data_IF_420789731674
#
_entry.id   IF_420789731674
#
_cell.length_a   1.000
_cell.length_b   1.000
_cell.length_c   1.000
_cell.angle_alpha   90.00
_cell.angle_beta   90.00
_cell.angle_gamma   90.00
#
_symmetry.space_group_name_H-M   'P 1'
#
loop_
_entity.id
_entity.type
_entity.pdbx_description
1 polymer ?
#
# COMPACT_ATOMS: atom_id res chain seq x y z
N UNK A 1 17.44 7.31 35.65
CA UNK A 1 16.22 7.49 34.75
C UNK A 1 16.23 7.61 33.70
N UNK A 2 15.71 6.36 32.96
CA UNK A 2 15.71 6.44 31.81
C UNK A 2 14.15 6.76 31.19
N UNK A 3 14.30 7.44 30.33
CA UNK A 3 13.41 8.16 29.03
C UNK A 3 12.44 7.00 28.32
N UNK A 4 10.98 6.75 28.80
CA UNK A 4 10.34 5.83 28.24
C UNK A 4 9.42 6.72 27.56
N UNK A 5 10.36 6.28 26.39
CA UNK A 5 10.06 6.58 24.70
C UNK A 5 8.71 6.52 24.35
N UNK A 6 7.43 6.91 24.21
CA UNK A 6 5.99 6.43 23.93
C UNK A 6 6.43 6.41 22.15
N UNK A 7 6.03 4.93 21.81
CA UNK A 7 5.96 4.40 20.50
C UNK A 7 4.80 4.98 20.01
N UNK A 8 5.01 6.23 18.73
CA UNK A 8 3.57 6.65 18.32
C UNK A 8 3.10 5.40 17.96
N UNK A 9 1.63 4.94 18.49
CA UNK A 9 0.49 3.90 18.14
C UNK A 9 0.47 4.05 16.55
N UNK A 10 0.85 3.32 15.28
CA UNK A 10 -0.04 3.52 14.49
C UNK A 10 -1.39 3.78 14.29
N UNK A 11 -1.47 5.12 13.83
CA UNK A 11 -2.83 5.29 13.52
C UNK A 11 -3.91 4.43 12.46
N UNK A 12 -4.70 3.44 13.33
CA UNK A 12 -5.99 3.06 12.58
C UNK A 12 -6.23 3.82 11.14
N UNK A 13 -5.65 4.08 10.52
CA UNK A 13 -6.39 4.20 9.32
C UNK A 13 -7.76 3.82 8.61
N UNK A 14 -8.73 3.92 9.22
CA UNK A 14 -9.95 3.51 8.80
C UNK A 14 -10.70 3.73 7.54
N UNK A 15 -11.44 3.39 7.01
CA UNK A 15 -12.53 4.20 5.67
C UNK A 15 -13.54 4.80 6.24
N UNK A 16 -12.86 6.28 6.35
CA UNK A 16 -13.52 7.58 7.05
C UNK A 16 -14.73 7.03 7.12
N UNK A 17 -15.93 7.38 7.82
CA UNK A 17 -17.70 8.21 7.41
C UNK A 17 -17.99 9.14 6.74
N UNK A 18 -16.46 9.80 5.95
CA UNK A 18 -16.80 10.62 5.00
C UNK A 18 -16.81 10.89 3.48
N UNK A 19 -15.82 9.25 3.76
CA UNK A 19 -15.70 8.29 2.59
C UNK A 19 -16.96 7.31 2.31
N UNK A 20 -17.48 6.64 3.31
CA UNK A 20 -18.66 5.85 2.89
C UNK A 20 -19.77 7.05 3.06
N UNK A 21 -19.46 8.45 3.13
CA UNK A 21 -20.95 9.09 2.74
C UNK A 21 -20.81 9.68 1.12
N UNK A 22 -19.63 9.94 0.50
CA UNK A 22 -19.39 9.71 -0.38
C UNK A 22 -20.29 8.45 -1.34
N UNK A 23 -19.62 7.50 -0.80
CA UNK A 23 -20.38 6.11 -1.54
C UNK A 23 -21.86 6.38 -1.42
N UNK A 24 -22.51 6.84 -0.18
CA UNK A 24 -23.75 6.84 -0.14
C UNK A 24 -24.07 7.63 -1.01
N UNK A 25 -23.43 9.10 -1.22
CA UNK A 25 -23.85 10.05 -2.23
C UNK A 25 -23.85 9.74 -3.43
N UNK A 26 -23.21 8.68 -3.89
CA UNK A 26 -22.78 8.25 -5.08
C UNK A 26 -24.01 7.05 -5.41
N UNK A 27 -24.66 6.32 -4.79
CA UNK A 27 -25.31 5.07 -4.71
C UNK A 27 -27.14 5.97 -5.30
N UNK A 28 -27.71 7.01 -5.43
CA UNK A 28 -28.98 7.22 -5.92
C UNK A 28 -28.46 7.71 -7.58
N UNK A 29 -27.35 7.85 -8.09
CA UNK A 29 -27.22 8.15 -9.14
C UNK A 29 -26.50 6.65 -9.88
N UNK A 30 -26.66 5.83 -9.73
CA UNK A 30 -26.17 4.32 -10.50
C UNK A 30 -27.45 3.59 -11.38
N UNK A 31 -27.24 4.33 -12.50
CA UNK A 31 -28.46 3.50 -13.39
C UNK A 31 -29.36 4.60 -13.95
N UNK A 32 -29.29 5.85 -13.51
CA UNK A 32 -29.94 6.78 -14.24
C UNK A 32 -29.31 8.43 -15.18
N UNK A 33 -27.74 7.88 -15.29
CA UNK A 33 -26.83 8.59 -16.19
C UNK A 33 -26.42 8.16 -17.62
N UNK A 34 -26.89 9.21 -18.83
CA UNK A 34 -26.62 8.79 -20.05
C UNK A 34 -24.85 8.57 -19.72
N UNK A 35 -23.85 8.99 -19.56
CA UNK A 35 -22.60 8.40 -19.06
C UNK A 35 -22.41 7.50 -18.42
N UNK A 36 -23.61 5.93 -17.88
CA UNK A 36 -22.92 5.24 -17.92
C UNK A 36 -23.55 3.93 -18.46
N UNK A 37 -24.81 4.52 -19.51
CA UNK A 37 -25.84 3.62 -20.56
C UNK A 37 -25.14 2.83 -21.59
N UNK A 38 -23.32 3.39 -21.96
CA UNK A 38 -22.47 2.56 -22.81
C UNK A 38 -21.74 1.70 -22.19
N UNK A 39 -21.56 1.64 -20.83
CA UNK A 39 -20.71 0.50 -19.75
C UNK A 39 -20.94 -0.72 -19.84
N UNK A 40 -22.40 -1.33 -20.35
CA UNK A 40 -22.37 -2.95 -20.00
C UNK A 40 -22.37 -3.60 -18.59
N UNK A 41 -22.34 -2.46 -17.49
CA UNK A 41 -22.24 -3.42 -16.38
C UNK A 41 -23.68 -3.29 -15.63
N UNK A 42 -23.72 -4.61 -14.66
CA UNK A 42 -24.63 -4.21 -13.43
C UNK A 42 -24.60 -3.35 -12.49
N UNK A 43 -25.70 -3.13 -11.66
CA UNK A 43 -25.80 -1.54 -10.45
C UNK A 43 -24.12 -2.43 -9.10
N UNK A 44 -24.36 -3.41 -9.43
CA UNK A 44 -22.99 -3.83 -8.51
C UNK A 44 -21.68 -4.10 -9.13
N UNK A 45 -21.28 -4.18 -10.23
CA UNK A 45 -19.91 -3.74 -11.25
C UNK A 45 -19.95 -2.17 -10.72
N UNK A 46 -20.96 -1.36 -11.36
CA UNK A 46 -20.58 -0.11 -10.77
C UNK A 46 -20.05 0.26 -9.34
N UNK A 47 -21.12 0.03 -8.91
CA UNK A 47 -20.66 0.03 -7.56
C UNK A 47 -19.06 -0.33 -7.17
N UNK A 48 -18.65 -1.56 -6.92
CA UNK A 48 -17.70 -2.06 -7.27
C UNK A 48 -16.44 -1.63 -8.24
N UNK A 49 -16.55 -0.74 -9.45
CA UNK A 49 -15.55 0.22 -9.54
C UNK A 49 -15.49 1.69 -8.39
N UNK A 50 -16.24 2.01 -7.52
CA UNK A 50 -15.97 3.11 -6.53
C UNK A 50 -15.61 2.60 -5.43
N UNK A 51 -15.96 1.51 -5.08
CA UNK A 51 -15.09 0.71 -3.77
C UNK A 51 -13.83 0.37 -4.04
N UNK A 52 -13.37 0.08 -5.27
CA UNK A 52 -12.10 0.19 -5.66
C UNK A 52 -11.28 1.42 -5.49
N UNK A 53 -12.00 2.68 -6.03
CA UNK A 53 -11.44 3.78 -6.12
C UNK A 53 -10.99 4.28 -4.72
N UNK A 54 -12.23 3.81 -3.76
CA UNK A 54 -12.18 4.51 -2.29
C UNK A 54 -10.97 3.94 -1.66
N UNK A 55 -10.31 2.57 -1.66
CA UNK A 55 -9.69 1.43 -1.62
C UNK A 55 -8.34 2.02 -2.30
N UNK A 56 -7.96 2.41 -3.70
CA UNK A 56 -6.72 2.73 -3.78
C UNK A 56 -6.91 4.25 -2.73
N UNK A 57 -7.35 5.15 -3.27
CA UNK A 57 -7.03 6.43 -2.20
C UNK A 57 -6.80 6.54 -0.90
N UNK A 58 -7.50 5.35 0.16
CA UNK A 58 -7.12 5.00 1.19
C UNK A 58 -5.85 4.20 1.28
N UNK A 59 -5.47 3.09 0.26
CA UNK A 59 -4.06 2.62 0.30
C UNK A 59 -2.94 3.77 -0.14
N UNK A 60 -3.07 4.70 -0.70
CA UNK A 60 -1.93 6.05 -1.52
C UNK A 60 -2.35 6.76 -0.07
N UNK A 61 -3.08 7.11 0.68
CA UNK A 61 -3.37 8.12 1.83
C UNK A 61 -2.20 7.37 2.92
N UNK A 62 -2.84 5.91 3.46
CA UNK A 62 -1.45 5.24 4.32
C UNK A 62 -0.33 5.24 3.92
N UNK A 63 -0.02 5.03 2.51
CA UNK A 63 1.48 5.13 2.24
C UNK A 63 2.26 6.24 2.39
N UNK A 64 1.74 7.33 2.31
CA UNK A 64 1.93 8.96 2.27
C UNK A 64 1.74 9.26 3.98
N UNK A 65 1.05 8.62 4.79
CA UNK A 65 1.01 9.05 6.41
C UNK A 65 2.46 8.29 6.81
N UNK A 66 2.66 6.93 6.49
CA UNK A 66 3.61 6.12 6.56
C UNK A 66 4.88 6.54 6.37
N UNK A 67 5.09 7.64 5.48
CA UNK A 67 5.80 8.06 4.58
C UNK A 67 7.06 7.07 3.85
N UNK A 68 5.86 6.14 2.96
CA UNK A 68 6.46 5.36 2.31
C UNK A 68 7.29 5.60 0.71
N UNK A 69 7.23 7.29 0.62
CA UNK A 69 7.31 7.63 -0.73
C UNK A 69 9.02 7.77 -1.29
N UNK A 70 9.86 7.07 -1.10
CA UNK A 70 11.17 6.59 -1.47
C UNK A 70 11.59 7.11 -3.12
N UNK A 71 10.14 6.77 -4.12
CA UNK A 71 10.84 7.65 -5.19
C UNK A 71 9.28 7.55 -6.16
N UNK A 72 7.90 7.54 -5.11
CA UNK A 72 7.02 8.01 -5.57
C UNK A 72 6.05 6.77 -6.29
N UNK A 73 6.87 5.80 -7.51
CA UNK A 73 6.69 5.05 -7.88
C UNK A 73 5.84 4.22 -7.14
N UNK A 74 5.34 3.37 -5.84
CA UNK A 74 4.86 3.07 -5.11
C UNK A 74 3.40 3.07 -5.20
N UNK A 75 3.59 4.70 -4.36
CA UNK A 75 2.04 5.15 -4.91
C UNK A 75 1.43 5.44 -6.34
N UNK A 76 2.36 5.59 -7.23
CA UNK A 76 2.05 5.89 -8.42
C UNK A 76 1.18 4.49 -9.18
N UNK A 77 1.51 3.21 -9.17
CA UNK A 77 1.49 2.13 -9.42
C UNK A 77 0.49 1.76 -8.69
N UNK A 78 -0.34 2.27 -7.51
CA UNK A 78 -1.62 1.57 -6.72
C UNK A 78 -2.75 2.01 -8.05
N UNK A 79 -3.22 0.67 -8.86
CA UNK A 79 -4.29 0.96 -9.79
C UNK A 79 -5.28 -0.15 -9.49
N UNK A 80 -6.78 -0.46 -10.00
CA UNK A 80 -7.41 -1.33 -10.10
C UNK A 80 -7.55 -1.40 -11.80
N UNK A 81 -7.78 -3.04 -12.10
CA UNK A 81 -8.27 -3.30 -13.02
C UNK A 81 -10.28 -3.08 -12.71
N UNK A 82 -10.79 -3.11 -14.14
CA UNK A 82 -11.76 -3.32 -14.64
C UNK A 82 -12.75 -4.41 -13.66
N UNK A 83 -13.83 -4.30 -12.70
CA UNK A 83 -14.32 -5.80 -12.07
C UNK A 83 -15.14 -6.86 -13.62
N UNK A 84 -14.24 -8.04 -13.04
CA UNK A 84 -14.17 -8.95 -13.86
C UNK A 84 -15.84 -9.96 -13.16
N UNK A 85 -16.43 -10.56 -14.31
CA UNK A 85 -17.39 -11.02 -13.46
C UNK A 85 -17.47 -12.62 -13.54
N UNK A 86 -17.10 -13.54 -12.80
CA UNK A 86 -16.74 -14.91 -12.33
C UNK A 86 -17.43 -15.85 -11.94
N UNK A 87 -17.78 -16.86 -12.30
CA UNK A 87 -18.61 -17.60 -11.44
C UNK A 87 -18.76 -18.18 -9.98
N UNK A 88 -17.38 -16.96 -9.21
CA UNK A 88 -17.17 -17.23 -8.04
C UNK A 88 -18.04 -15.77 -7.46
N UNK A 89 -18.29 -14.58 -8.52
CA UNK A 89 -19.16 -13.30 -8.17
C UNK A 89 -18.19 -12.05 -8.53
N UNK A 90 -18.43 -11.28 -8.11
CA UNK A 90 -17.46 -9.82 -8.84
C UNK A 90 -15.59 -9.95 -8.51
N UNK A 91 -14.92 -9.87 -9.00
CA UNK A 91 -14.01 -9.72 -8.51
C UNK A 91 -13.49 -8.00 -9.22
N UNK A 92 -12.38 -7.44 -8.17
CA UNK A 92 -11.46 -6.22 -8.93
C UNK A 92 -10.18 -6.93 -8.17
N UNK A 93 -9.49 -6.52 -9.34
CA UNK A 93 -7.92 -6.85 -9.29
C UNK A 93 -7.20 -5.39 -8.81
N UNK A 94 -6.48 -5.56 -7.52
CA UNK A 94 -5.84 -4.31 -7.58
C UNK A 94 -4.20 -4.23 -7.31
N UNK A 95 -3.52 -4.03 -8.47
CA UNK A 95 -2.18 -4.17 -8.64
C UNK A 95 -0.92 -2.97 -8.11
N UNK A 96 -0.43 -3.20 -8.04
CA UNK A 96 0.95 -2.25 -7.11
C UNK A 96 2.23 -2.68 -7.83
N UNK A 97 2.95 -2.21 -7.64
CA UNK A 97 4.82 -2.26 -7.69
C UNK A 97 4.73 -3.17 -6.88
N UNK A 98 6.10 -4.59 -7.72
CA UNK A 98 6.21 -5.92 -7.28
C UNK A 98 7.04 -6.02 -6.05
N UNK A 99 7.28 -4.75 -5.93
CA UNK A 99 8.34 -4.74 -4.17
C UNK A 99 7.43 -4.39 -3.17
N UNK A 100 6.02 -4.40 -3.64
CA UNK A 100 4.97 -3.66 -2.55
C UNK A 100 4.73 -4.60 -1.57
N UNK A 101 5.19 -6.02 -1.28
CA UNK A 101 5.51 -6.91 -0.12
C UNK A 101 6.24 -6.89 0.74
N UNK A 102 7.41 -6.53 0.37
CA UNK A 102 8.50 -5.99 1.27
C UNK A 102 8.25 -4.55 1.78
N UNK A 103 7.33 -3.70 1.80
CA UNK A 103 7.03 -2.73 1.81
C UNK A 103 6.05 -2.93 3.10
N UNK A 104 5.02 -3.62 2.48
CA UNK A 104 3.63 -3.89 3.79
C UNK A 104 4.24 -5.24 4.62
N UNK A 105 5.43 -6.02 4.60
CA UNK A 105 5.44 -7.30 5.38
C UNK A 105 7.03 -6.64 6.29
N UNK A 106 7.93 -5.73 5.34
CA UNK A 106 9.35 -5.82 5.87
C UNK A 106 9.72 -7.18 5.13
N UNK A 107 11.45 -6.84 5.36
CA UNK A 107 12.43 -8.24 5.12
C UNK A 107 12.58 -8.56 6.47
N UNK A 108 12.30 -10.10 6.37
CA UNK A 108 12.58 -10.39 7.62
C UNK A 108 13.95 -10.67 8.39
N UNK A 109 14.72 -10.82 9.74
CA UNK A 109 15.46 -11.00 9.88
C UNK A 109 16.58 -12.61 9.14
N UNK A 110 17.68 -12.07 8.68
CA UNK A 110 18.52 -13.86 8.23
C UNK A 110 18.24 -13.48 6.49
N UNK A 111 17.22 -12.73 6.08
CA UNK A 111 17.18 -12.54 4.71
C UNK A 111 18.62 -11.52 4.11
N UNK A 112 19.19 -11.72 3.12
CA UNK A 112 19.91 -10.79 2.04
C UNK A 112 18.70 -9.71 1.52
N UNK A 113 18.71 -8.54 1.69
CA UNK A 113 18.15 -7.67 0.57
C UNK A 113 18.88 -7.61 -0.43
N UNK A 114 17.91 -7.23 -1.80
CA UNK A 114 18.54 -7.54 -3.31
C UNK A 114 19.77 -6.01 -3.38
N UNK A 115 21.37 -6.32 -3.47
CA UNK A 115 21.58 -4.83 -3.59
C UNK A 115 21.94 -4.04 -4.82
N UNK A 116 21.33 -4.49 -5.76
CA UNK A 116 21.40 -3.11 -6.63
C UNK A 116 19.93 -2.20 -6.47
N UNK A 117 18.99 -2.94 -5.72
CA UNK A 117 18.11 -2.15 -5.45
C UNK A 117 18.24 -1.22 -4.61
N UNK A 118 18.89 -1.68 -3.26
CA UNK A 118 19.65 -0.71 -2.01
C UNK A 118 20.32 0.20 -2.38
N UNK A 119 21.06 -0.47 -3.60
CA UNK A 119 22.96 0.60 -4.13
C UNK A 119 21.62 2.17 -4.73
N UNK A 120 20.61 1.70 -5.58
CA UNK A 120 19.97 2.60 -6.23
C UNK A 120 19.28 3.58 -5.55
N UNK A 121 18.35 2.90 -4.50
CA UNK A 121 18.12 3.92 -3.16
C UNK A 121 18.99 4.45 -2.51
N UNK A 122 19.79 4.50 -2.10
CA UNK A 122 20.94 4.98 -1.22
C UNK A 122 21.41 6.25 -2.25
N UNK A 123 21.30 5.85 -3.70
CA UNK A 123 21.89 7.09 -4.56
C UNK A 123 19.66 8.26 -5.12
N UNK A 124 19.60 7.53 -4.89
CA UNK A 124 18.02 7.66 -5.42
C UNK A 124 17.45 9.33 -4.04
N UNK A 125 17.83 8.83 -2.51
CA UNK A 125 16.82 9.12 -1.74
C UNK A 125 17.70 10.15 -1.32
N UNK A 126 17.63 11.92 -1.58
CA UNK A 126 18.52 13.01 -0.73
C UNK A 126 19.32 12.92 0.46
N UNK A 127 18.21 12.17 1.48
CA UNK A 127 18.52 12.16 2.97
C UNK A 127 19.51 11.12 3.45
N UNK A 128 19.73 10.09 2.78
CA UNK A 128 20.46 9.10 2.38
C UNK A 128 21.70 8.85 1.81
N UNK A 129 21.91 9.32 0.69
CA UNK A 129 22.83 9.84 -0.22
C UNK A 129 23.17 10.98 0.54
N UNK A 130 23.29 11.79 1.39
CA UNK A 130 23.89 12.71 2.01
C UNK A 130 24.81 12.15 3.34
N UNK A 131 24.02 10.78 4.04
CA UNK A 131 24.68 9.91 4.67
C UNK A 131 26.21 9.62 4.78
N UNK A 132 25.85 8.88 3.16
CA UNK A 132 26.96 8.08 2.54
C UNK A 132 27.74 9.43 2.25
N UNK A 133 27.65 10.05 1.91
CA UNK A 133 28.74 11.15 1.28
C UNK A 133 29.21 11.78 3.02
N UNK A 134 28.55 12.41 3.39
CA UNK A 134 29.08 12.25 4.77
C UNK A 134 30.11 11.15 5.78
N UNK A 135 30.32 9.89 5.34
CA UNK A 135 30.92 9.17 5.58
C UNK A 135 31.89 8.79 4.46
N UNK A 136 32.27 9.13 3.63
CA UNK A 136 32.79 9.15 2.66
C UNK A 136 34.09 9.77 2.79
N UNK A 137 35.19 8.46 2.17
CA UNK A 137 36.31 8.18 2.81
C UNK A 137 37.38 9.70 1.62
N UNK A 138 38.21 10.26 2.14
CA UNK A 138 39.09 11.26 1.66
C UNK A 138 39.19 11.13 -0.40
N UNK A 139 39.77 9.35 -0.60
CA UNK A 139 39.87 8.95 -1.82
C UNK A 139 38.61 8.20 -2.39
N UNK A 140 37.87 8.10 -1.72
CA UNK A 140 36.86 7.02 -2.19
C UNK A 140 35.95 7.81 -3.26
N UNK A 141 35.28 7.64 -4.21
CA UNK A 141 34.52 7.81 -5.00
C UNK A 141 33.33 7.65 -4.66
N UNK A 142 32.34 8.63 -5.10
CA UNK A 142 30.73 8.56 -5.03
C UNK A 142 30.32 7.77 -4.90
N UNK A 143 30.32 6.78 -6.51
CA UNK A 143 29.35 5.54 -6.23
C UNK A 143 30.11 4.37 -5.69
N UNK A 144 31.25 4.39 -5.08
CA UNK A 144 32.03 3.37 -4.15
C UNK A 144 31.80 4.01 -2.72
N UNK A 145 31.15 4.92 -2.03
CA UNK A 145 30.68 5.46 -1.11
C UNK A 145 29.16 5.03 -0.81
N UNK A 146 28.13 5.19 -1.64
CA UNK A 146 27.00 4.78 -2.08
C UNK A 146 27.29 3.11 -1.78
N UNK A 147 27.94 2.50 -2.59
CA UNK A 147 27.99 0.75 -2.36
C UNK A 147 28.73 0.54 -1.16
N UNK A 148 29.05 1.07 -0.10
CA UNK A 148 29.69 0.84 1.20
C UNK A 148 28.64 1.09 1.89
N UNK A 149 27.81 2.36 1.99
CA UNK A 149 26.92 1.91 2.52
C UNK A 149 26.02 1.26 1.90
N UNK A 150 25.19 1.09 1.38
CA UNK A 150 24.33 -0.05 1.09
C UNK A 150 24.56 -1.55 1.77
N UNK A 151 25.96 -1.97 1.86
CA UNK A 151 26.27 -2.56 2.39
C UNK A 151 26.60 -3.00 3.60
N UNK A 152 26.66 -2.00 4.57
CA UNK A 152 26.27 -1.52 5.65
C UNK A 152 24.72 -1.42 6.04
N UNK A 153 24.03 -0.95 5.25
CA UNK A 153 22.02 -1.19 5.42
C UNK A 153 22.30 -2.35 5.27
N UNK A 154 22.76 -3.15 4.62
CA UNK A 154 22.38 -4.82 4.28
C UNK A 154 22.50 -5.61 4.91
N UNK A 155 24.06 -5.62 5.62
CA UNK A 155 23.88 -6.34 6.87
C UNK A 155 22.94 -5.61 8.77
N UNK A 156 22.64 -4.61 8.32
CA UNK A 156 21.74 -3.75 9.36
C UNK A 156 20.08 -4.64 8.79
N UNK A 157 20.07 -4.66 7.79
CA UNK A 157 18.60 -5.24 7.29
C UNK A 157 18.65 -7.01 7.65
N UNK A 158 19.59 -7.69 7.24
CA UNK A 158 19.92 -8.72 7.68
C UNK A 158 20.16 -9.41 8.97
N UNK A 159 20.93 -8.50 9.85
CA UNK A 159 20.70 -8.51 10.95
C UNK A 159 19.64 -8.44 12.01
N UNK A 160 18.53 -7.76 11.47
CA UNK A 160 17.42 -6.64 12.03
C UNK A 160 15.99 -7.09 11.37
N UNK A 161 15.79 -6.73 9.91
CA UNK A 161 14.98 -6.63 9.35
C UNK A 161 14.89 -5.35 8.48
N UNK A 162 14.30 -4.76 7.84
CA UNK A 162 14.16 -3.54 7.10
C UNK A 162 13.57 -2.05 7.29
N UNK A 163 12.36 -2.44 8.54
CA UNK A 163 12.08 -0.85 8.77
C UNK A 163 12.03 -0.66 10.14
N UNK A 164 13.28 -0.29 10.30
CA UNK A 164 13.55 -0.16 12.06
C UNK A 164 12.05 0.79 12.69
N UNK A 165 11.79 2.23 11.70
CA UNK A 165 10.39 3.12 12.59
C UNK A 165 9.12 2.20 12.72
N UNK A 166 9.31 0.88 12.25
CA UNK A 166 7.81 0.12 11.97
C UNK A 166 8.27 -1.13 13.48
N UNK A 167 9.38 -0.93 14.07
CA UNK A 167 9.79 -1.96 14.42
C UNK A 167 10.44 -3.24 14.47
N UNK A 168 11.43 -2.99 12.92
CA UNK A 168 11.85 -3.82 12.29
C UNK A 168 10.89 -5.08 11.37
N UNK A 169 9.49 -4.19 11.20
CA UNK A 169 8.52 -5.14 10.69
C UNK A 169 7.90 -4.17 9.66
N UNK A 170 7.22 -4.85 8.65
CA UNK A 170 6.59 -4.14 7.40
C UNK A 170 6.25 -2.77 8.08
N UNK A 171 5.87 -1.89 7.12
CA UNK A 171 5.08 -0.84 7.21
C UNK A 171 3.10 -0.92 7.68
N UNK A 172 2.63 -1.90 7.77
CA UNK A 172 1.34 -2.40 7.64
C UNK A 172 0.45 -1.35 6.65
N UNK A 173 0.47 -0.59 5.56
CA UNK A 173 -0.18 0.22 5.10
C UNK A 173 -1.57 -0.40 4.12
N UNK A 174 -1.28 -1.51 3.91
CA UNK A 174 -2.59 -2.28 3.09
C UNK A 174 -3.14 -2.96 4.56
N UNK A 175 -2.55 -3.74 5.37
CA UNK A 175 -3.22 -4.00 6.65
C UNK A 175 -4.16 -2.98 7.48
N UNK A 176 -3.63 -1.96 7.37
CA UNK A 176 -4.02 -1.14 7.96
C UNK A 176 -5.43 -0.09 7.25
N UNK A 177 -5.74 -0.58 5.98
CA UNK A 177 -6.96 -0.58 5.05
C UNK A 177 -7.72 -1.49 4.40
N UNK A 178 -7.24 -2.60 4.62
CA UNK A 178 -8.07 -3.43 4.45
C UNK A 178 -7.79 -5.14 5.93
N UNK A 179 -8.91 -3.92 6.74
CA UNK A 179 -9.43 -4.55 7.94
C UNK A 179 -10.67 -5.38 7.61
N UNK A 180 -11.24 -6.90 8.42
CA UNK A 180 -11.86 -7.55 8.42
C UNK A 180 -12.77 -6.17 8.15
N UNK A 181 -13.19 -5.63 9.59
CA UNK A 181 -14.41 -4.50 9.47
C UNK A 181 -14.52 -3.98 8.12
N UNK A 182 -13.44 -3.27 7.38
CA UNK A 182 -13.43 -2.11 6.50
C UNK A 182 -14.26 -3.44 5.60
N UNK A 183 -13.78 -4.56 5.51
CA UNK A 183 -13.87 -5.37 4.19
C UNK A 183 -16.03 -5.74 4.72
N UNK A 184 -16.04 -6.45 5.73
CA UNK A 184 -17.70 -6.45 6.39
C UNK A 184 -18.37 -5.20 6.15
N UNK A 185 -18.10 -4.27 6.17
CA UNK A 185 -18.79 -2.57 6.12
C UNK A 185 -19.38 -2.71 4.88
N UNK A 186 -17.87 -2.58 3.81
CA UNK A 186 -18.17 -3.18 2.32
C UNK A 186 -19.07 -3.77 1.60
N UNK A 187 -19.04 -4.84 2.18
CA UNK A 187 -20.08 -6.18 1.88
C UNK A 187 -21.84 -5.41 2.27
N UNK A 188 -21.58 -5.44 3.47
CA UNK A 188 -23.20 -4.73 4.14
C UNK A 188 -23.32 -3.74 3.15
N UNK A 189 -23.04 -2.52 2.28
CA UNK A 189 -23.45 -1.20 1.97
C UNK A 189 -23.59 -1.97 0.61
N UNK A 190 -23.03 -2.74 0.17
CA UNK A 190 -22.95 -3.35 -1.20
C UNK A 190 -24.42 -4.04 -1.22
N UNK A 191 -24.41 -5.03 0.17
CA UNK A 191 -26.13 -5.82 0.45
C UNK A 191 -27.19 -4.31 0.36
N UNK A 192 -27.00 -3.63 1.06
CA UNK A 192 -28.00 -2.86 1.21
C UNK A 192 -28.71 -2.00 -0.30
N UNK A 193 -27.19 -1.75 -1.04
CA UNK A 193 -27.64 -1.22 -2.22
C UNK A 193 -28.34 -2.70 -3.22
N UNK A 194 -28.09 -3.27 -3.69
CA UNK A 194 -28.47 -4.40 -4.16
C UNK A 194 -29.66 -5.11 -3.65
N UNK A 195 -29.64 -5.26 -2.37
CA UNK A 195 -30.90 -5.90 -1.82
C UNK A 195 -30.81 -7.68 -1.73
N UNK A 196 -29.20 -7.76 -1.85
CA UNK A 196 -28.90 -8.95 -2.28
C UNK A 196 -27.67 -9.44 -0.81
N UNK A 197 -27.86 -10.50 -0.28
CA UNK A 197 -27.09 -10.92 0.56
C UNK A 197 -25.43 -11.24 0.04
N UNK A 198 -24.59 -10.51 0.23
CA UNK A 198 -23.33 -10.06 -0.19
C UNK A 198 -22.05 -10.62 0.95
N UNK A 199 -21.05 -11.74 0.22
CA UNK A 199 -20.24 -11.65 1.16
C UNK A 199 -18.49 -11.25 0.49
N UNK A 200 -17.94 -10.52 0.95
CA UNK A 200 -16.54 -9.69 0.48
C UNK A 200 -15.16 -10.21 1.65
N UNK A 201 -14.33 -10.86 0.64
CA UNK A 201 -13.02 -11.20 1.02
C UNK A 201 -12.06 -10.73 0.18
N UNK A 202 -10.66 -10.44 0.97
CA UNK A 202 -9.15 -10.11 0.23
C UNK A 202 -8.47 -11.39 -0.17
N UNK A 203 -8.33 -11.77 -0.94
CA UNK A 203 -7.22 -12.52 -1.85
C UNK A 203 -5.99 -11.68 -1.80
N UNK A 204 -4.80 -12.16 -1.83
CA UNK A 204 -3.38 -11.65 -2.03
C UNK A 204 -2.77 -12.54 -3.20
N UNK A 205 -2.45 -12.19 -4.56
CA UNK A 205 -1.81 -12.94 -5.42
C UNK A 205 -0.49 -12.51 -5.67
N UNK A 206 0.59 -13.41 -5.63
CA UNK A 206 2.34 -12.61 -5.68
C UNK A 206 2.71 -13.24 -7.07
N UNK A 207 2.52 -12.54 -8.27
CA UNK A 207 3.06 -12.70 -8.91
C UNK A 207 4.60 -13.07 -9.44
N UNK A 208 5.12 -14.43 -9.49
CA UNK A 208 6.52 -15.00 -9.18
C UNK A 208 7.22 -14.38 -10.38
#
# INVERSE_FOLDING_TARGET
MVAVGSTPTPGTMNISKADLAKLDALLPKIGIDEATANMGGTVLGDAMVFVAQVIIDKLKESARKKDLKATNNLIQSISADYPSITPQGIEIEISMADYWERVEDGQKPGTWPHMPSLIQWVGAKASVKRIALERKGKNQTVQKAIESFASVVAKKIHSKGTIKRFGYKGSGFIAAVLTQQNVDTIAQKLSDLTGLRLTAYVTTEVTQ
#
